data_IF_665179648954
#
_entry.id   IF_665179648954
#
_cell.length_a   1.000
_cell.length_b   1.000
_cell.length_c   1.000
_cell.angle_alpha   90.00
_cell.angle_beta   90.00
_cell.angle_gamma   90.00
#
_symmetry.space_group_name_H-M   'P 1'
#
loop_
_entity.id
_entity.type
_entity.pdbx_description
1 polymer ?
#
# COMPACT_ATOMS: atom_id res chain seq x y z
N UNK A 1 -13.95 4.59 -9.41
CA UNK A 1 -12.62 3.66 -9.37
C UNK A 1 -12.38 3.53 -10.91
N UNK A 2 -13.04 2.53 -11.46
CA UNK A 2 -12.98 2.63 -13.46
C UNK A 2 -12.14 3.28 -14.02
N UNK A 3 -12.45 4.62 -13.87
CA UNK A 3 -12.11 5.73 -14.71
C UNK A 3 -10.38 5.68 -14.37
N UNK A 4 -10.32 5.35 -13.76
CA UNK A 4 -8.37 5.69 -13.41
C UNK A 4 -7.97 4.43 -13.71
N UNK A 5 -8.46 3.19 -13.37
CA UNK A 5 -8.11 2.43 -13.91
C UNK A 5 -7.91 1.90 -15.72
N UNK A 6 -8.81 2.64 -15.93
CA UNK A 6 -9.24 1.99 -17.51
C UNK A 6 -8.08 3.51 -18.48
N UNK A 7 -7.77 4.54 -17.80
CA UNK A 7 -6.66 5.14 -18.12
C UNK A 7 -5.32 4.81 -17.47
N UNK A 8 -5.56 3.98 -16.53
CA UNK A 8 -3.86 3.94 -15.80
C UNK A 8 -2.72 3.99 -16.63
N UNK A 9 -2.63 3.89 -17.83
CA UNK A 9 -1.44 3.90 -18.65
C UNK A 9 -1.00 5.45 -19.13
N UNK A 10 -1.84 6.11 -18.84
CA UNK A 10 -2.20 7.79 -19.66
C UNK A 10 -2.01 8.19 -17.86
N UNK A 11 -2.29 7.91 -16.98
CA UNK A 11 -1.77 8.33 -15.59
C UNK A 11 -0.14 8.10 -15.56
N UNK A 12 0.32 6.96 -15.66
CA UNK A 12 1.45 6.12 -15.53
C UNK A 12 2.46 6.95 -16.72
N UNK A 13 2.10 7.62 -17.31
CA UNK A 13 3.24 8.02 -18.76
C UNK A 13 2.69 9.54 -18.13
N UNK A 14 1.86 10.37 -17.65
CA UNK A 14 1.74 11.66 -17.66
C UNK A 14 2.53 12.22 -16.40
N UNK A 15 2.84 11.07 -15.31
CA UNK A 15 3.56 11.66 -14.40
C UNK A 15 4.31 10.54 -13.47
N UNK A 16 5.93 11.11 -13.16
CA UNK A 16 6.88 10.41 -13.15
C UNK A 16 6.64 9.93 -11.72
N UNK A 17 6.10 10.18 -10.44
CA UNK A 17 5.79 9.43 -9.15
C UNK A 17 3.77 10.10 -9.37
N UNK A 18 3.56 9.09 -10.03
CA UNK A 18 1.92 9.11 -10.21
C UNK A 18 1.48 7.98 -9.06
N UNK A 19 0.53 8.27 -8.09
CA UNK A 19 0.21 7.29 -7.11
C UNK A 19 -1.57 8.21 -6.91
N UNK A 20 -2.20 6.90 -6.29
CA UNK A 20 -3.25 7.07 -6.51
C UNK A 20 -4.33 6.60 -4.99
N UNK A 21 -5.30 7.40 -4.14
CA UNK A 21 -5.96 6.58 -3.05
C UNK A 21 -7.28 6.39 -3.69
N UNK A 22 -7.49 4.96 -3.56
CA UNK A 22 -9.25 4.48 -3.33
C UNK A 22 -9.75 4.47 -2.39
N UNK A 23 -11.55 4.98 -2.26
CA UNK A 23 -11.70 5.12 -0.93
C UNK A 23 -12.80 3.97 -0.54
N UNK A 24 -12.61 3.06 -0.25
CA UNK A 24 -13.44 1.75 -0.13
C UNK A 24 -14.88 2.35 0.15
N UNK A 25 -16.00 1.25 0.15
CA UNK A 25 -17.12 1.62 -0.08
C UNK A 25 -17.81 3.08 -0.45
N UNK A 26 -17.08 3.60 -1.58
CA UNK A 26 -17.23 4.57 -2.63
C UNK A 26 -17.20 4.43 -3.44
N UNK A 27 -16.67 5.33 -4.47
CA UNK A 27 -16.44 5.03 -6.10
C UNK A 27 -15.68 6.45 -6.06
N UNK A 28 -14.66 6.87 -4.96
CA UNK A 28 -14.37 8.33 -4.61
C UNK A 28 -12.87 7.58 -5.10
N UNK A 29 -11.44 8.51 -5.75
CA UNK A 29 -10.63 8.41 -5.96
C UNK A 29 -9.66 9.57 -5.83
N UNK A 30 -8.62 9.39 -5.00
CA UNK A 30 -7.93 11.03 -5.31
C UNK A 30 -6.72 10.35 -5.78
N UNK A 31 -6.44 11.01 -6.70
CA UNK A 31 -5.37 10.97 -8.21
C UNK A 31 -4.22 11.99 -7.39
N UNK A 32 -2.87 11.52 -7.44
CA UNK A 32 -1.60 12.48 -7.08
C UNK A 32 -0.69 12.39 -7.94
N UNK A 33 -0.11 13.19 -8.59
CA UNK A 33 1.06 13.41 -9.81
C UNK A 33 1.51 14.53 -9.38
N UNK A 34 3.03 14.05 -8.47
CA UNK A 34 4.53 14.39 -7.65
C UNK A 34 5.24 14.69 -8.95
N UNK A 35 5.69 15.84 -9.83
CA UNK A 35 6.81 15.44 -10.88
C UNK A 35 7.68 16.97 -10.34
N UNK A 36 9.13 17.13 -10.85
CA UNK A 36 10.03 17.87 -10.55
C UNK A 36 9.61 19.21 -11.67
N UNK A 37 9.43 20.23 -10.90
CA UNK A 37 9.12 21.86 -11.35
C UNK A 37 9.96 22.46 -11.28
N UNK A 38 10.00 23.92 -12.22
CA UNK A 38 10.81 25.36 -11.73
C UNK A 38 10.46 26.17 -10.91
N UNK A 39 9.12 25.96 -11.03
CA UNK A 39 8.09 27.29 -10.46
C UNK A 39 8.67 26.88 -8.76
N UNK A 40 8.46 28.59 -8.55
CA UNK A 40 8.85 28.88 -7.40
C UNK A 40 7.67 28.32 -6.45
N UNK A 41 8.35 28.01 -5.32
CA UNK A 41 7.29 27.13 -4.08
C UNK A 41 7.10 28.93 -3.55
N UNK A 42 5.41 28.49 -3.85
CA UNK A 42 4.95 29.81 -2.84
C UNK A 42 5.06 29.16 -1.09
N UNK A 43 5.13 30.62 -0.15
CA UNK A 43 5.48 30.88 0.93
C UNK A 43 5.04 30.14 1.73
N UNK A 44 5.44 28.73 2.92
CA UNK A 44 5.04 27.48 3.24
C UNK A 44 3.78 27.68 4.16
N UNK A 45 2.69 27.58 3.81
CA UNK A 45 1.24 26.99 4.60
C UNK A 45 1.33 25.76 4.76
N UNK A 46 1.52 25.64 6.16
CA UNK A 46 1.54 24.33 6.45
C UNK A 46 -0.02 23.98 6.88
N UNK A 47 -0.68 23.23 5.85
CA UNK A 47 -1.77 22.71 6.50
C UNK A 47 -1.96 20.89 6.99
N UNK A 48 -1.30 20.99 8.39
CA UNK A 48 -1.60 19.69 8.61
C UNK A 48 -2.89 19.53 9.10
N UNK A 49 -3.44 18.96 8.67
CA UNK A 49 -5.20 18.43 9.43
C UNK A 49 -5.04 17.44 9.94
N UNK A 50 -5.13 17.48 11.25
CA UNK A 50 -5.30 16.64 12.17
C UNK A 50 -7.18 15.67 12.71
N UNK A 51 -7.23 13.96 12.28
CA UNK A 51 -8.35 13.53 12.58
C UNK A 51 -8.48 12.90 13.58
N UNK A 52 -8.92 12.51 14.46
CA UNK A 52 -9.78 10.98 15.20
C UNK A 52 -11.12 11.89 15.54
N UNK A 53 -12.12 11.67 14.67
CA UNK A 53 -13.56 11.11 15.18
C UNK A 53 -14.28 9.32 14.18
N UNK A 54 -13.33 8.81 14.13
CA UNK A 54 -13.55 7.38 13.25
C UNK A 54 -13.73 6.28 13.90
N UNK A 55 -13.63 6.38 15.21
CA UNK A 55 -13.50 5.05 15.89
C UNK A 55 -14.93 4.89 17.00
N UNK A 56 -15.77 5.24 17.32
CA UNK A 56 -16.80 5.25 18.27
C UNK A 56 -18.08 4.03 17.53
N UNK A 57 -18.29 3.58 16.14
CA UNK A 57 -19.34 2.85 15.50
C UNK A 57 -18.86 2.46 14.34
N UNK A 58 -18.38 0.70 14.09
CA UNK A 58 -18.36 0.83 12.76
C UNK A 58 -19.34 0.97 11.59
N UNK A 59 -20.51 1.08 11.70
CA UNK A 59 -21.44 1.21 10.97
C UNK A 59 -21.30 2.42 10.29
N UNK A 60 -20.33 3.56 11.46
CA UNK A 60 -20.41 4.90 10.50
C UNK A 60 -19.02 4.92 9.30
N UNK A 61 -18.09 3.86 9.75
CA UNK A 61 -17.06 4.08 8.45
C UNK A 61 -17.47 4.29 7.13
N UNK A 62 -18.63 4.32 6.67
CA UNK A 62 -18.86 4.04 5.23
C UNK A 62 -18.62 5.81 5.34
N UNK A 63 -19.69 6.44 6.29
CA UNK A 63 -20.24 7.76 6.79
C UNK A 63 -18.97 8.74 6.61
N UNK A 64 -18.01 8.52 7.45
CA UNK A 64 -16.48 9.15 8.12
C UNK A 64 -15.79 9.02 6.87
N UNK A 65 -15.41 7.79 6.00
CA UNK A 65 -14.94 7.50 4.77
C UNK A 65 -15.39 8.88 3.82
N UNK A 66 -16.70 8.37 3.35
CA UNK A 66 -17.27 9.91 2.78
C UNK A 66 -16.94 10.84 3.02
N UNK A 67 -17.08 11.77 4.41
CA UNK A 67 -16.88 12.58 4.81
C UNK A 67 -15.27 13.09 5.18
N UNK A 68 -14.81 12.32 5.64
CA UNK A 68 -13.21 12.43 5.13
C UNK A 68 -12.40 13.01 3.77
N UNK A 69 -13.18 12.18 2.78
CA UNK A 69 -12.49 12.17 1.69
C UNK A 69 -13.69 13.82 0.78
N UNK A 70 -14.47 14.28 1.30
CA UNK A 70 -15.02 15.82 1.26
C UNK A 70 -14.33 16.74 1.85
N UNK A 71 -13.84 16.36 2.80
CA UNK A 71 -13.35 17.08 4.02
C UNK A 71 -11.84 17.98 3.47
N UNK A 72 -11.04 16.66 3.01
CA UNK A 72 -9.93 16.63 2.46
C UNK A 72 -9.54 16.49 0.96
N UNK A 73 -10.28 15.62 0.08
CA UNK A 73 -9.61 15.48 -1.16
C UNK A 73 -10.56 16.11 -2.38
N UNK A 74 -11.74 16.90 -1.48
CA UNK A 74 -12.72 16.93 -2.76
C UNK A 74 -12.32 18.20 -3.93
N UNK A 75 -10.79 18.81 -3.01
CA UNK A 75 -10.36 20.12 -4.08
C UNK A 75 -9.06 19.69 -4.90
N UNK A 76 -8.84 20.28 -5.67
CA UNK A 76 -7.68 20.48 -6.34
C UNK A 76 -6.99 20.92 -5.45
N UNK A 77 -5.56 20.47 -5.03
CA UNK A 77 -4.51 21.16 -4.71
C UNK A 77 -2.86 20.89 -5.46
N UNK A 78 -1.80 22.17 -5.34
CA UNK A 78 -0.64 22.09 -5.78
C UNK A 78 -0.21 22.61 -4.46
N UNK A 79 0.90 22.02 -4.64
CA UNK A 79 1.83 22.00 -3.81
C UNK A 79 3.50 22.21 -4.10
N UNK A 80 4.03 23.23 -3.76
CA UNK A 80 5.67 23.12 -4.79
C UNK A 80 6.24 23.28 -3.56
N UNK A 81 7.52 22.40 -3.00
CA UNK A 81 8.46 22.40 -2.44
C UNK A 81 9.71 21.59 -2.83
N UNK A 82 10.90 21.33 -2.12
CA UNK A 82 12.12 20.95 -2.20
C UNK A 82 11.53 19.22 -1.95
N UNK A 83 11.97 18.57 -2.63
CA UNK A 83 11.56 17.01 -2.33
C UNK A 83 10.69 16.19 -1.28
N UNK A 84 11.89 16.28 -0.93
CA UNK A 84 11.98 15.53 0.51
C UNK A 84 10.96 16.48 2.09
N UNK A 85 10.39 17.41 1.24
CA UNK A 85 9.41 18.11 2.10
C UNK A 85 7.96 17.45 0.97
N UNK A 86 7.93 17.09 0.17
CA UNK A 86 6.84 16.83 -0.79
C UNK A 86 6.41 15.43 -0.21
N UNK A 87 7.43 14.44 -0.30
CA UNK A 87 7.66 13.18 -0.37
C UNK A 87 6.95 12.94 1.04
N UNK A 88 7.76 13.20 2.06
CA UNK A 88 7.25 12.96 3.74
C UNK A 88 6.00 13.49 3.93
N UNK A 89 5.49 12.63 5.52
CA UNK A 89 4.76 13.30 6.30
C UNK A 89 4.51 12.68 7.27
N UNK A 90 4.20 13.44 8.03
CA UNK A 90 3.95 12.63 9.76
C UNK A 90 3.00 11.75 10.06
N UNK A 91 3.60 10.58 10.09
CA UNK A 91 2.34 9.63 10.28
C UNK A 91 2.16 9.54 11.60
N UNK A 92 1.25 10.53 12.26
CA UNK A 92 0.73 10.23 13.78
C UNK A 92 -0.16 9.48 14.26
N UNK A 93 -0.69 8.47 13.49
CA UNK A 93 -1.62 7.38 14.35
C UNK A 93 -0.91 5.71 14.13
N UNK A 94 -1.56 5.27 14.92
CA UNK A 94 -1.33 3.78 14.95
C UNK A 94 -1.63 2.87 14.02
N UNK A 95 -1.20 2.05 13.37
CA UNK A 95 -2.04 1.56 12.21
C UNK A 95 -1.18 -0.31 12.41
N UNK A 96 -2.36 -0.87 11.92
CA UNK A 96 -2.07 -2.44 11.41
C UNK A 96 -1.63 -1.96 9.71
N UNK A 97 -0.71 -2.41 8.81
CA UNK A 97 -0.42 -2.61 7.65
C UNK A 97 -0.11 -3.49 6.94
N UNK A 98 -0.69 -4.07 5.73
CA UNK A 98 -0.20 -4.72 4.92
C UNK A 98 -0.13 -4.11 3.91
N UNK A 99 1.14 -4.34 2.72
CA UNK A 99 1.71 -3.62 1.58
C UNK A 99 1.88 -4.66 0.75
N UNK A 100 1.46 -4.98 -0.63
CA UNK A 100 2.19 -6.06 -1.84
C UNK A 100 2.14 -5.54 -2.78
N UNK A 101 3.33 -6.06 -3.59
CA UNK A 101 3.71 -5.47 -4.67
C UNK A 101 3.36 -6.28 -5.98
N UNK A 102 2.40 -6.07 -6.87
CA UNK A 102 1.94 -7.17 -7.75
C UNK A 102 2.32 -6.94 -9.34
N UNK A 103 2.75 -7.61 -10.06
CA UNK A 103 2.98 -7.42 -11.56
C UNK A 103 1.63 -5.93 -11.73
N UNK A 104 2.27 -5.15 -12.78
CA UNK A 104 1.50 -3.94 -13.17
C UNK A 104 0.58 -3.70 -13.74
N UNK A 105 0.41 -4.89 -14.89
CA UNK A 105 -0.47 -5.10 -15.72
C UNK A 105 -1.62 -5.51 -14.72
N UNK A 106 -1.51 -6.11 -13.33
CA UNK A 106 -2.24 -7.05 -13.00
C UNK A 106 -3.36 -6.06 -11.84
N UNK A 107 -3.15 -4.48 -11.83
CA UNK A 107 -3.51 -3.89 -11.14
C UNK A 107 -4.92 -3.65 -10.90
N UNK A 108 -5.55 -3.46 -12.50
CA UNK A 108 -7.11 -3.55 -12.47
C UNK A 108 -7.69 -4.37 -11.50
N UNK A 109 -6.99 -5.56 -12.11
CA UNK A 109 -8.29 -7.00 -11.84
C UNK A 109 -8.04 -7.31 -10.37
N UNK A 110 -7.25 -7.01 -9.16
CA UNK A 110 -6.36 -7.12 -8.04
C UNK A 110 -7.82 -6.14 -7.35
N UNK A 111 -7.65 -4.74 -7.70
CA UNK A 111 -8.55 -3.51 -7.10
C UNK A 111 -10.00 -3.91 -7.39
N UNK A 112 -10.51 -4.77 -8.58
CA UNK A 112 -11.90 -4.63 -8.57
C UNK A 112 -12.09 -5.70 -7.98
N UNK A 113 -11.47 -7.18 -8.05
CA UNK A 113 -11.63 -8.04 -7.20
C UNK A 113 -12.00 -7.83 -5.68
N UNK A 114 -11.14 -6.99 -4.95
CA UNK A 114 -10.75 -6.27 -3.53
C UNK A 114 -12.08 -5.47 -3.20
N UNK A 115 -12.34 -4.78 -4.36
CA UNK A 115 -13.69 -4.18 -4.20
C UNK A 115 -15.11 -4.81 -4.22
N UNK A 116 -15.35 -5.78 -5.15
CA UNK A 116 -15.95 -6.96 -5.01
C UNK A 116 -16.16 -7.75 -3.94
N UNK A 117 -15.00 -7.57 -3.51
CA UNK A 117 -14.78 -8.61 -2.21
C UNK A 117 -15.47 -7.79 -1.09
N UNK A 118 -15.00 -6.77 -0.79
CA UNK A 118 -15.83 -5.46 0.13
C UNK A 118 -17.05 -5.46 0.21
N UNK A 119 -17.74 -4.98 -1.05
CA UNK A 119 -19.36 -4.72 -1.79
C UNK A 119 -19.84 -5.94 -1.40
N UNK A 120 -19.54 -7.54 -1.18
CA UNK A 120 -20.39 -9.13 -1.00
C UNK A 120 -20.50 -9.08 0.16
N UNK A 121 -19.16 -8.62 0.97
CA UNK A 121 -19.50 -8.49 2.86
C UNK A 121 -19.74 -7.13 3.33
N UNK A 122 -20.42 -6.86 3.88
CA UNK A 122 -20.81 -5.62 4.35
C UNK A 122 -20.34 -5.44 5.62
N UNK A 123 -19.37 -6.54 6.58
CA UNK A 123 -19.51 -7.02 7.55
C UNK A 123 -17.78 -6.74 7.83
N UNK A 124 -16.82 -6.85 6.19
CA UNK A 124 -16.29 -6.61 6.25
C UNK A 124 -15.58 -4.82 6.01
N UNK A 125 -14.91 -4.40 7.02
CA UNK A 125 -14.71 -2.55 6.84
C UNK A 125 -12.98 -2.12 6.59
N UNK A 126 -12.72 -1.55 5.59
CA UNK A 126 -11.40 -0.67 4.91
C UNK A 126 -11.85 0.57 6.10
N UNK A 127 -11.21 0.77 7.52
CA UNK A 127 -11.33 1.76 7.83
C UNK A 127 -10.51 2.88 6.97
N UNK A 128 -9.54 2.94 6.34
CA UNK A 128 -8.77 3.86 5.67
C UNK A 128 -8.90 3.81 3.99
N UNK A 129 -8.51 4.84 3.53
CA UNK A 129 -8.04 4.59 1.69
C UNK A 129 -7.34 3.08 1.46
N UNK A 130 -7.26 2.39 0.03
CA UNK A 130 -6.31 1.73 -0.08
C UNK A 130 -5.41 2.66 -1.12
N UNK A 131 -3.77 2.62 -0.69
CA UNK A 131 -2.84 3.32 -1.52
C UNK A 131 -2.28 2.86 -2.62
N UNK A 132 -1.93 2.85 -3.78
CA UNK A 132 -1.74 2.56 -4.71
C UNK A 132 -0.86 3.18 -5.49
N UNK A 133 0.33 2.67 -5.25
CA UNK A 133 1.57 3.21 -6.21
C UNK A 133 2.30 2.51 -6.91
N UNK A 134 3.21 2.95 -8.14
CA UNK A 134 4.13 2.03 -8.58
C UNK A 134 5.52 2.46 -8.20
N UNK A 135 6.27 1.11 -8.90
CA UNK A 135 7.85 1.00 -9.00
C UNK A 135 8.27 0.07 -9.65
N UNK A 136 9.46 0.54 -10.98
CA UNK A 136 9.84 0.00 -11.88
C UNK A 136 10.54 -1.01 -11.48
N UNK A 137 10.92 -2.04 -12.53
CA UNK A 137 11.64 -3.51 -12.18
C UNK A 137 13.07 -2.63 -11.48
N UNK A 138 13.57 -4.30 -11.01
CA UNK A 138 15.37 -3.76 -10.44
C UNK A 138 15.45 -4.74 -10.39
N UNK A 139 17.11 -5.20 -10.11
CA UNK A 139 18.02 -6.45 -10.22
C UNK A 139 17.93 -6.65 -8.68
N UNK A 140 17.28 -6.28 -7.74
CA UNK A 140 17.69 -6.49 -6.36
C UNK A 140 17.07 -7.87 -6.12
N UNK A 141 17.83 -9.50 -5.35
CA UNK A 141 17.29 -10.39 -5.80
C UNK A 141 16.19 -10.39 -4.37
N UNK A 142 16.00 -9.62 -3.63
CA UNK A 142 14.61 -9.71 -2.74
C UNK A 142 13.57 -8.42 -2.56
N UNK A 143 14.11 -7.42 -3.66
CA UNK A 143 13.52 -6.75 -4.13
C UNK A 143 12.02 -7.15 -4.53
N UNK A 144 10.39 -6.64 -4.02
CA UNK A 144 9.30 -6.61 -4.37
C UNK A 144 9.31 -6.96 -6.02
N UNK A 145 10.35 -5.69 -6.44
CA UNK A 145 10.35 -5.40 -7.79
C UNK A 145 10.62 -6.18 -8.70
N UNK A 146 11.46 -6.96 -8.31
CA UNK A 146 12.88 -8.18 -9.11
C UNK A 146 12.24 -8.40 -10.42
N UNK A 147 13.20 -8.13 -11.64
CA UNK A 147 12.51 -7.87 -12.67
C UNK A 147 11.55 -7.57 -13.68
N UNK A 148 10.24 -6.90 -12.74
CA UNK A 148 9.09 -6.70 -13.04
C UNK A 148 8.97 -4.83 -12.50
N UNK A 149 7.66 -4.86 -13.43
CA UNK A 149 7.04 -3.33 -13.25
C UNK A 149 6.26 -3.78 -12.28
N UNK A 150 5.40 -2.66 -10.89
CA UNK A 150 5.22 -3.43 -10.16
C UNK A 150 4.01 -2.23 -9.63
N UNK A 151 2.89 -2.63 -9.12
CA UNK A 151 2.29 -2.06 -8.68
C UNK A 151 1.65 -2.49 -6.71
N UNK A 152 2.08 -1.26 -6.07
CA UNK A 152 2.34 -1.42 -4.47
C UNK A 152 0.53 -1.14 -4.56
N UNK A 153 -0.34 -2.30 -3.46
CA UNK A 153 -0.94 -1.70 -3.16
C UNK A 153 -1.61 -1.63 -1.70
N UNK A 154 -1.34 -0.94 -0.65
CA UNK A 154 -1.59 -0.78 0.78
C UNK A 154 -2.78 -0.74 1.53
N UNK A 155 -3.10 -1.63 2.32
CA UNK A 155 -4.18 -1.72 3.07
C UNK A 155 -3.88 -1.55 4.58
N UNK A 156 -5.01 -0.34 5.14
CA UNK A 156 -4.52 -0.10 6.57
C UNK A 156 -5.47 -0.07 7.52
N UNK A 157 -5.73 -0.45 8.12
CA UNK A 157 -6.52 -0.55 9.66
C UNK A 157 -5.90 0.44 11.01
N UNK A 158 -6.99 1.12 10.92
CA UNK A 158 -6.52 1.98 12.25
C UNK A 158 -6.42 1.36 13.32
N UNK A 159 -5.51 1.54 14.41
CA UNK A 159 -5.53 1.30 15.62
C UNK A 159 -5.91 2.42 16.75
N UNK A 160 -7.00 3.09 16.69
CA UNK A 160 -7.09 3.75 18.15
C UNK A 160 -6.89 3.88 19.39
N UNK A 161 -5.68 4.51 19.98
CA UNK A 161 -5.13 4.42 20.96
C UNK A 161 -4.48 2.81 21.84
N UNK A 162 -3.72 2.17 20.57
CA UNK A 162 -3.37 1.21 20.49
C UNK A 162 -4.48 -0.09 20.64
N UNK A 163 -5.76 0.25 20.12
CA UNK A 163 -6.92 -0.90 20.12
C UNK A 163 -6.75 -1.77 18.67
N UNK A 164 -6.98 -3.00 19.20
CA UNK A 164 -7.09 -3.81 18.13
C UNK A 164 -8.71 -4.01 17.55
N UNK A 165 -8.53 -3.47 16.51
CA UNK A 165 -10.25 -3.90 15.41
C UNK A 165 -10.20 -5.33 15.05
N UNK A 166 -11.48 -5.60 14.92
CA UNK A 166 -11.63 -6.92 13.95
C UNK A 166 -11.15 -6.19 12.79
N UNK A 167 -9.86 -7.57 12.06
CA UNK A 167 -9.20 -7.01 10.94
C UNK A 167 -8.85 -7.97 9.78
N UNK A 168 -9.17 -9.59 10.63
CA UNK A 168 -8.71 -10.99 10.11
C UNK A 168 -9.44 -11.07 8.57
N UNK A 169 -10.60 -11.03 8.62
CA UNK A 169 -11.30 -11.48 7.33
C UNK A 169 -10.64 -10.32 6.19
N UNK A 170 -10.60 -9.34 6.75
CA UNK A 170 -10.18 -8.05 5.46
C UNK A 170 -8.82 -8.24 5.31
N UNK A 171 -8.08 -8.85 6.20
CA UNK A 171 -6.58 -9.18 5.93
C UNK A 171 -6.06 -10.48 5.02
N UNK A 172 -7.09 -11.49 5.29
CA UNK A 172 -6.75 -12.46 5.02
C UNK A 172 -7.13 -12.50 3.17
N UNK A 173 -8.60 -11.90 3.22
CA UNK A 173 -8.95 -12.19 1.98
C UNK A 173 -8.30 -10.85 0.90
N UNK A 174 -7.82 -9.66 1.30
CA UNK A 174 -7.49 -9.37 1.15
C UNK A 174 -5.57 -9.56 0.01
N UNK A 175 -4.61 -10.49 1.35
CA UNK A 175 -3.70 -10.83 0.81
C UNK A 175 -3.84 -12.75 0.24
N UNK A 176 -4.81 -13.04 0.58
CA UNK A 176 -5.06 -14.24 -0.62
C UNK A 176 -5.44 -13.47 -2.59
N UNK A 177 -6.28 -12.29 -2.08
CA UNK A 177 -6.16 -11.44 -3.82
C UNK A 177 -4.29 -11.34 -4.30
N UNK A 178 -3.81 -10.58 -3.40
CA UNK A 178 -2.35 -10.34 -3.57
C UNK A 178 -1.90 -11.23 -3.85
N UNK A 179 -1.54 -12.23 -3.38
CA UNK A 179 -1.22 -13.98 -3.34
C UNK A 179 -1.78 -14.15 -5.12
N UNK A 180 -2.91 -14.44 -5.22
CA UNK A 180 -3.91 -15.19 -6.52
C UNK A 180 -2.66 -14.27 -7.85
N UNK A 181 -2.63 -12.81 -7.73
CA UNK A 181 -2.17 -11.80 -8.47
C UNK A 181 -0.43 -12.02 -8.57
N UNK A 182 0.41 -13.18 -8.46
CA UNK A 182 1.26 -12.92 -8.40
C UNK A 182 2.34 -11.61 -7.20
N UNK A 183 1.50 -11.47 -6.47
CA UNK A 183 2.25 -10.52 -5.45
C UNK A 183 3.40 -11.47 -4.35
N UNK A 184 3.87 -10.17 -4.22
CA UNK A 184 5.07 -10.35 -3.60
C UNK A 184 5.00 -8.97 -2.28
N UNK A 185 5.57 -9.81 -0.70
CA UNK A 185 5.11 -8.98 -0.01
C UNK A 185 6.15 -7.96 0.38
N UNK A 186 5.59 -6.62 0.92
CA UNK A 186 6.49 -5.64 1.69
C UNK A 186 7.32 -6.04 2.56
N UNK A 187 8.61 -6.47 2.46
CA UNK A 187 9.46 -7.22 3.73
C UNK A 187 9.07 -6.12 5.04
N UNK A 188 8.90 -4.71 5.33
CA UNK A 188 8.34 -3.95 6.41
C UNK A 188 7.21 -3.98 6.82
N UNK A 189 6.56 -4.86 6.36
CA UNK A 189 5.01 -5.27 6.24
C UNK A 189 4.26 -6.34 6.96
N UNK A 190 3.35 -6.70 7.28
CA UNK A 190 2.62 -7.88 7.71
C UNK A 190 1.94 -8.59 6.70
N UNK A 191 2.77 -9.93 6.62
CA UNK A 191 2.52 -10.83 5.85
C UNK A 191 2.46 -12.50 6.43
N UNK A 192 1.44 -13.65 5.47
CA UNK A 192 1.79 -14.51 6.74
C UNK A 192 2.84 -15.65 5.93
N UNK A 193 2.95 -14.91 4.49
CA UNK A 193 4.31 -15.95 3.52
C UNK A 193 5.38 -16.44 4.82
N UNK A 194 5.50 -18.17 4.07
CA UNK A 194 6.45 -19.12 4.89
C UNK A 194 7.77 -19.35 3.43
N UNK A 195 8.58 -19.92 4.01
CA UNK A 195 10.41 -19.85 2.95
C UNK A 195 9.38 -20.73 1.99
N UNK A 196 8.21 -21.59 1.76
CA UNK A 196 7.87 -22.18 0.51
C UNK A 196 7.16 -20.85 -0.54
N UNK A 197 6.50 -20.70 0.35
CA UNK A 197 6.21 -18.90 -0.58
C UNK A 197 7.04 -17.98 -1.56
N UNK A 198 8.26 -17.43 -0.15
CA UNK A 198 9.29 -17.02 -1.35
C UNK A 198 10.40 -17.29 -2.21
N UNK A 199 10.97 -18.94 -1.84
CA UNK A 199 10.97 -19.67 -2.97
C UNK A 199 10.60 -19.78 -4.55
N UNK A 200 8.77 -19.72 -4.26
CA UNK A 200 8.21 -19.31 -5.30
C UNK A 200 8.33 -17.85 -6.20
N UNK A 201 8.07 -16.97 -5.23
CA UNK A 201 7.81 -15.30 -5.50
C UNK A 201 9.45 -14.49 -6.45
N UNK A 202 10.29 -15.72 -5.66
CA UNK A 202 11.64 -15.13 -6.02
C UNK A 202 12.78 -15.80 -6.60
N UNK A 203 13.24 -15.81 -7.80
CA UNK A 203 14.27 -16.74 -8.19
C UNK A 203 15.69 -16.51 -7.53
N UNK A 204 15.85 -15.74 -6.93
CA UNK A 204 16.95 -15.50 -6.86
C UNK A 204 17.12 -16.10 -4.92
N UNK A 205 15.77 -16.34 -4.62
CA UNK A 205 16.01 -17.04 -3.27
C UNK A 205 16.67 -17.25 -2.85
N UNK A 206 17.00 -18.80 -3.76
CA UNK A 206 17.97 -20.06 -2.64
C UNK A 206 19.49 -19.35 -2.78
N UNK A 207 19.86 -18.34 -3.42
CA UNK A 207 21.38 -17.56 -3.66
C UNK A 207 21.70 -16.38 -2.78
N UNK A 208 20.20 -16.34 -2.87
CA UNK A 208 20.25 -15.14 -1.26
C UNK A 208 20.89 -15.87 -0.25
N UNK A 209 19.92 -16.84 0.13
CA UNK A 209 19.89 -17.85 1.65
C UNK A 209 21.23 -18.36 2.07
N UNK A 210 21.99 -19.25 0.70
CA UNK A 210 23.84 -19.69 0.26
C UNK A 210 24.26 -18.05 0.84
N UNK A 211 23.52 -17.34 0.08
CA UNK A 211 25.39 -15.91 0.80
C UNK A 211 24.92 -15.60 2.69
N UNK A 212 23.57 -15.78 2.59
CA UNK A 212 23.70 -15.28 4.17
C UNK A 212 23.99 -16.23 4.96
N UNK A 213 23.90 -17.33 4.62
CA UNK A 213 24.50 -18.78 5.35
C UNK A 213 26.04 -18.39 5.44
N UNK A 214 26.52 -18.51 4.53
CA UNK A 214 27.92 -18.28 4.28
C UNK A 214 28.40 -16.70 5.22
N UNK A 215 27.91 -15.49 5.19
CA UNK A 215 28.02 -14.75 5.71
C UNK A 215 27.71 -14.36 7.32
N UNK A 216 26.79 -15.52 7.58
CA UNK A 216 26.26 -15.38 9.23
C UNK A 216 25.92 -16.96 9.08
N UNK A 217 26.50 -17.37 9.28
CA UNK A 217 26.69 -18.91 9.97
C UNK A 217 26.15 -19.48 11.44
N UNK A 218 26.20 -18.84 12.32
CA UNK A 218 25.57 -18.75 13.76
C UNK A 218 24.08 -18.33 13.78
N UNK A 219 23.51 -17.54 12.66
CA UNK A 219 22.25 -16.86 12.52
C UNK A 219 22.17 -15.63 13.66
N UNK A 220 23.64 -15.31 14.04
CA UNK A 220 23.37 -13.63 15.23
C UNK A 220 22.50 -12.49 14.45
N UNK A 221 22.05 -12.57 13.08
CA UNK A 221 21.35 -11.41 12.65
C UNK A 221 19.97 -11.96 12.16
N UNK A 222 19.59 -12.88 12.86
CA UNK A 222 18.04 -13.46 12.62
C UNK A 222 17.03 -12.94 13.84
N UNK A 223 15.86 -13.14 13.63
CA UNK A 223 14.91 -13.22 14.54
C UNK A 223 13.42 -14.29 14.23
N UNK A 224 12.78 -14.38 14.45
CA UNK A 224 11.64 -15.59 14.56
C UNK A 224 11.13 -15.37 13.33
N UNK A 225 10.93 -13.57 13.07
CA UNK A 225 10.21 -13.71 11.76
C UNK A 225 11.33 -14.19 10.33
N UNK A 226 12.83 -13.42 10.65
CA UNK A 226 13.65 -13.92 9.75
C UNK A 226 14.18 -16.06 9.49
N UNK A 227 13.61 -16.22 10.97
CA UNK A 227 13.68 -18.02 11.00
C UNK A 227 12.87 -18.51 10.11
N UNK A 228 11.51 -18.15 10.53
CA UNK A 228 10.06 -18.80 9.46
C UNK A 228 10.69 -18.59 8.09
N UNK A 229 10.76 -17.14 7.37
CA UNK A 229 11.54 -17.40 6.46
C UNK A 229 12.71 -17.84 5.48
N UNK A 230 13.51 -17.94 6.26
CA UNK A 230 15.09 -18.65 5.63
C UNK A 230 15.41 -19.68 6.03
N UNK A 231 14.46 -20.64 7.11
CA UNK A 231 14.98 -22.01 7.73
C UNK A 231 13.53 -22.72 7.14
#
# INVERSE_FOLDING_TARGET
>A
LLQVLDHLEDHLKRSQYFRFLWFPHSENVSVIYQDPTNKAAPGSGLTSCSLPCSTFVPSLVCWINRFFFWLLFSSRVENIAISYKIFNYECRFKQHVQDWAIPIEKTKEALLELKAALENNPKMVAHYPVEVRFARADEIWLSPCFQRDSCYMNIIMYRPYGKNVPRLNYWLTYEGIMKKHGGRPHWAKAHSCTRKDFEKMYPAFPKFCSVREKLDPTGMFLNAYLEKVFY
#
